data_IF_012716916534
#
_entry.id   IF_012716916534
#
_cell.length_a   1.000
_cell.length_b   1.000
_cell.length_c   1.000
_cell.angle_alpha   90.00
_cell.angle_beta   90.00
_cell.angle_gamma   90.00
#
_symmetry.space_group_name_H-M   'P 1'
#
loop_
_entity.id
_entity.type
_entity.pdbx_description
1 polymer ?
#
# COMPACT_ATOMS: atom_id res chain seq x y z
N UNK A 1 -24.16 12.06 -3.82
CA UNK A 1 -22.88 11.41 -4.08
C UNK A 1 -23.22 11.53 -5.69
N UNK A 2 -21.46 11.43 -5.90
CA UNK A 2 -21.25 11.44 -7.60
C UNK A 2 -21.12 10.52 -8.22
N UNK A 3 -21.73 9.92 -9.06
CA UNK A 3 -21.19 8.91 -9.79
C UNK A 3 -20.44 8.57 -10.33
N UNK A 4 -19.44 9.41 -10.55
CA UNK A 4 -17.69 9.48 -10.76
C UNK A 4 -16.63 8.65 -9.97
N UNK A 5 -17.13 8.89 -8.62
CA UNK A 5 -16.22 8.63 -7.23
C UNK A 5 -16.88 6.91 -7.25
N UNK A 6 -17.95 6.18 -7.77
CA UNK A 6 -18.41 5.04 -7.98
C UNK A 6 -17.76 3.96 -8.89
N UNK A 7 -17.83 4.91 -10.24
CA UNK A 7 -17.37 3.90 -11.49
C UNK A 7 -16.03 3.10 -11.13
N UNK A 8 -14.78 4.00 -10.76
CA UNK A 8 -13.71 3.52 -10.18
C UNK A 8 -14.11 2.07 -9.28
N UNK A 9 -14.82 2.06 -8.31
CA UNK A 9 -15.19 1.17 -7.22
C UNK A 9 -15.89 -0.06 -7.63
N UNK A 10 -16.59 0.71 -9.16
CA UNK A 10 -17.43 -1.04 -9.12
C UNK A 10 -16.87 -1.70 -10.01
N UNK A 11 -15.77 -1.57 -10.70
CA UNK A 11 -14.82 -2.97 -11.14
C UNK A 11 -14.05 -3.10 -9.93
N UNK A 12 -13.34 -2.72 -9.17
CA UNK A 12 -13.08 -3.41 -7.92
C UNK A 12 -14.66 -4.37 -7.23
N UNK A 13 -15.75 -3.83 -7.13
CA UNK A 13 -16.89 -4.48 -6.82
C UNK A 13 -17.22 -5.89 -7.32
N UNK A 14 -17.44 -5.69 -8.79
CA UNK A 14 -17.77 -6.71 -9.87
C UNK A 14 -16.31 -7.98 -9.42
N UNK A 15 -15.52 -7.64 -9.67
CA UNK A 15 -14.12 -8.25 -9.34
C UNK A 15 -14.32 -9.10 -7.96
N UNK A 16 -15.15 -8.65 -6.87
CA UNK A 16 -14.42 -9.34 -5.70
C UNK A 16 -12.87 -8.45 -4.83
N UNK A 17 -13.10 -7.39 -5.06
CA UNK A 17 -11.77 -6.56 -4.72
C UNK A 17 -11.80 -5.74 -3.24
N UNK A 18 -13.21 -5.21 -3.07
CA UNK A 18 -13.74 -4.27 -2.19
C UNK A 18 -13.50 -5.19 -0.79
N UNK A 19 -13.43 -4.52 0.08
CA UNK A 19 -13.30 -4.52 1.39
C UNK A 19 -14.87 -4.52 2.00
N UNK A 20 -14.81 -5.49 2.90
CA UNK A 20 -16.92 -5.02 3.30
C UNK A 20 -17.04 -3.77 3.62
N UNK A 21 -16.57 -2.97 4.10
CA UNK A 21 -17.28 -1.53 4.31
C UNK A 21 -17.60 -1.19 2.68
N UNK A 22 -16.38 -0.96 2.12
CA UNK A 22 -16.58 -0.30 0.78
C UNK A 22 -17.63 -0.48 -0.30
N UNK A 23 -17.53 -2.29 -0.20
CA UNK A 23 -18.42 -2.96 -0.80
C UNK A 23 -20.17 -2.75 -0.46
N UNK A 24 -20.47 -2.72 1.20
CA UNK A 24 -21.66 -2.49 1.22
C UNK A 24 -22.40 -0.73 0.68
N UNK A 25 -21.35 0.22 0.74
CA UNK A 25 -21.57 1.46 -0.06
C UNK A 25 -21.86 1.49 -1.45
N UNK A 26 -20.50 0.50 -2.16
CA UNK A 26 -21.13 0.21 -3.50
C UNK A 26 -21.95 -0.14 -3.98
N UNK A 27 -22.60 -1.27 -3.25
CA UNK A 27 -24.17 -1.87 -3.53
C UNK A 27 -25.04 -1.18 -3.25
N UNK A 28 -25.15 -0.11 -2.19
CA UNK A 28 -26.26 0.56 -1.43
C UNK A 28 -26.59 1.92 -2.32
N UNK A 29 -25.25 1.99 -3.72
CA UNK A 29 -25.72 3.02 -4.59
C UNK A 29 -26.08 2.27 -6.16
N UNK A 30 -25.76 1.06 -6.07
CA UNK A 30 -25.95 0.18 -7.62
C UNK A 30 -27.56 0.00 -7.25
N UNK A 31 -28.11 -0.37 -6.11
CA UNK A 31 -29.64 -0.36 -5.80
C UNK A 31 -30.62 0.85 -6.07
N UNK A 32 -29.68 1.75 -6.30
CA UNK A 32 -30.49 2.86 -6.42
C UNK A 32 -30.36 4.04 -7.69
N UNK A 33 -29.22 3.79 -8.32
CA UNK A 33 -28.36 4.59 -9.46
C UNK A 33 -28.87 3.54 -10.73
N UNK A 34 -29.78 3.67 -11.92
CA UNK A 34 -29.68 2.97 -12.85
C UNK A 34 -28.47 2.51 -13.87
N UNK A 35 -28.23 3.94 -13.94
CA UNK A 35 -27.15 3.82 -14.99
C UNK A 35 -25.58 3.02 -14.01
N UNK A 36 -25.27 3.21 -13.18
CA UNK A 36 -24.13 2.52 -12.41
C UNK A 36 -24.56 1.38 -12.12
N UNK A 37 -25.67 0.52 -11.91
CA UNK A 37 -26.07 -0.69 -12.02
C UNK A 37 -25.83 -1.21 -13.89
N UNK A 38 -26.30 -0.32 -14.61
CA UNK A 38 -26.02 -1.11 -16.13
C UNK A 38 -24.76 -1.22 -16.55
N UNK A 39 -23.97 -0.35 -16.10
CA UNK A 39 -22.32 -0.22 -15.86
C UNK A 39 -21.42 -1.52 -15.18
N UNK A 40 -22.22 -1.67 -14.16
CA UNK A 40 -21.34 -3.11 -13.68
C UNK A 40 -22.24 -3.99 -14.55
N UNK A 41 -23.36 -4.25 -14.64
CA UNK A 41 -23.47 -5.25 -15.64
C UNK A 41 -22.84 -5.67 -17.45
N UNK A 42 -22.59 -4.34 -17.67
CA UNK A 42 -21.47 -4.28 -18.93
C UNK A 42 -20.42 -4.98 -18.54
N UNK A 43 -19.85 -4.81 -17.39
CA UNK A 43 -18.42 -5.21 -16.84
C UNK A 43 -18.63 -6.66 -16.65
N UNK A 44 -19.55 -7.49 -16.13
CA UNK A 44 -20.03 -8.56 -15.82
C UNK A 44 -20.29 -9.53 -17.14
N UNK A 45 -20.53 -8.55 -18.38
CA UNK A 45 -20.83 -9.14 -19.38
C UNK A 45 -19.25 -9.54 -20.14
N UNK A 46 -18.55 -8.48 -20.38
CA UNK A 46 -17.54 -8.36 -20.85
C UNK A 46 -16.57 -9.70 -20.07
N UNK A 47 -16.80 -9.84 -19.05
CA UNK A 47 -15.88 -10.61 -18.33
C UNK A 47 -15.85 -11.99 -18.75
N UNK A 48 -17.52 -12.12 -18.89
CA UNK A 48 -17.98 -13.79 -19.70
C UNK A 48 -17.20 -13.71 -20.90
N UNK A 49 -17.61 -12.68 -21.67
CA UNK A 49 -16.96 -12.78 -22.99
C UNK A 49 -15.21 -12.86 -22.96
N UNK A 50 -14.36 -12.40 -22.36
CA UNK A 50 -12.83 -12.07 -21.92
C UNK A 50 -12.83 -13.86 -21.82
N UNK A 51 -13.91 -14.52 -20.45
CA UNK A 51 -13.42 -15.80 -20.38
C UNK A 51 -13.96 -16.89 -21.49
N UNK A 52 -14.69 -16.45 -22.40
CA UNK A 52 -14.90 -17.41 -23.70
C UNK A 52 -14.10 -17.26 -24.52
N UNK A 53 -12.83 -15.98 -24.59
CA UNK A 53 -11.96 -16.36 -25.51
C UNK A 53 -10.20 -16.81 -25.00
N UNK A 54 -10.41 -16.96 -23.75
CA UNK A 54 -9.07 -17.44 -23.21
C UNK A 54 -9.37 -19.09 -23.57
N UNK A 55 -8.12 -19.25 -24.22
CA UNK A 55 -7.98 -21.06 -24.08
C UNK A 55 -7.45 -21.90 -23.27
N UNK A 56 -8.89 -22.31 -22.59
CA UNK A 56 -8.59 -23.15 -21.09
C UNK A 56 -7.63 -24.36 -21.69
N UNK A 57 -6.65 -24.10 -20.57
CA UNK A 57 -5.51 -24.90 -20.67
C UNK A 57 -5.96 -26.43 -20.46
N UNK A 58 -5.75 -27.52 -21.14
CA UNK A 58 -5.95 -29.10 -21.03
C UNK A 58 -5.99 -29.58 -19.85
N UNK A 59 -6.61 -29.78 -19.13
CA UNK A 59 -6.67 -30.47 -17.35
C UNK A 59 -6.85 -31.66 -17.62
N UNK A 60 -5.59 -32.78 -16.85
CA UNK A 60 -5.22 -34.04 -16.99
C UNK A 60 -6.49 -34.95 -16.61
N UNK A 61 -6.93 -36.27 -17.49
CA UNK A 61 -7.90 -36.37 -17.27
C UNK A 61 -8.50 -37.13 -15.40
N UNK A 62 -7.51 -37.20 -14.78
CA UNK A 62 -7.55 -37.45 -13.45
C UNK A 62 -7.55 -36.14 -12.76
N UNK A 63 -7.56 -35.57 -12.78
CA UNK A 63 -7.90 -33.93 -12.36
C UNK A 63 -8.93 -33.90 -11.19
N UNK A 64 -10.36 -34.24 -11.79
CA UNK A 64 -11.78 -34.26 -11.67
C UNK A 64 -11.78 -35.24 -10.15
N UNK A 65 -10.95 -36.45 -10.47
CA UNK A 65 -11.03 -37.34 -9.45
C UNK A 65 -10.04 -36.73 -8.51
N UNK A 66 -9.16 -36.29 -8.57
CA UNK A 66 -8.25 -35.85 -7.44
C UNK A 66 -8.69 -34.85 -6.89
N UNK A 67 -9.16 -34.04 -7.65
CA UNK A 67 -10.05 -33.36 -6.67
C UNK A 67 -11.24 -33.23 -5.29
N UNK A 68 -12.32 -34.30 -6.25
CA UNK A 68 -13.66 -34.60 -5.64
C UNK A 68 -12.64 -35.56 -4.44
N UNK A 69 -11.67 -36.29 -4.64
CA UNK A 69 -11.21 -37.24 -3.43
C UNK A 69 -10.25 -36.27 -2.76
N UNK A 70 -9.60 -34.83 -3.20
CA UNK A 70 -9.58 -34.04 -2.08
C UNK A 70 -10.54 -33.18 -1.61
N UNK A 71 -11.50 -32.66 -1.77
CA UNK A 71 -13.11 -32.53 -1.03
C UNK A 71 -13.18 -33.09 -0.34
N UNK A 72 -13.93 -34.89 -0.32
CA UNK A 72 -13.82 -35.61 1.12
C UNK A 72 -13.23 -35.96 1.40
N UNK A 73 -11.82 -35.77 1.69
CA UNK A 73 -10.60 -35.98 2.59
C UNK A 73 -10.31 -34.40 3.11
N UNK A 74 -11.27 -33.19 2.77
CA UNK A 74 -10.39 -32.24 3.11
C UNK A 74 -11.98 -32.31 4.41
N UNK A 75 -11.38 -32.64 5.42
CA UNK A 75 -12.06 -32.69 6.92
C UNK A 75 -12.86 -31.05 6.85
N UNK A 76 -14.01 -30.55 6.39
CA UNK A 76 -14.91 -29.94 6.67
C UNK A 76 -14.99 -29.22 8.48
N UNK A 77 -13.71 -28.61 8.92
CA UNK A 77 -14.06 -28.48 10.36
C UNK A 77 -15.37 -27.72 10.89
N UNK A 78 -15.93 -28.39 11.87
CA UNK A 78 -16.33 -27.95 12.43
C UNK A 78 -16.07 -26.42 13.20
N UNK A 79 -17.55 -25.24 12.99
CA UNK A 79 -16.84 -24.09 13.50
C UNK A 79 -16.21 -24.14 14.50
N UNK A 80 -16.34 -25.09 15.90
CA UNK A 80 -15.73 -25.27 17.05
C UNK A 80 -13.97 -25.96 16.60
N UNK A 81 -13.81 -26.47 15.83
CA UNK A 81 -12.41 -27.18 15.54
C UNK A 81 -12.21 -25.69 14.62
N UNK A 82 -12.34 -25.05 14.18
CA UNK A 82 -11.86 -23.69 13.27
C UNK A 82 -11.57 -23.16 14.25
N UNK A 83 -12.21 -22.46 15.20
CA UNK A 83 -12.14 -21.87 16.50
C UNK A 83 -10.39 -22.21 16.80
N UNK A 84 -10.77 -23.67 17.59
CA UNK A 84 -9.42 -24.34 18.11
C UNK A 84 -8.20 -24.21 17.45
N UNK A 85 -8.11 -24.56 16.11
CA UNK A 85 -7.33 -24.19 15.26
C UNK A 85 -6.59 -23.21 14.63
N UNK A 86 -7.34 -22.10 15.29
CA UNK A 86 -6.92 -20.51 15.15
C UNK A 86 -6.52 -20.54 16.11
N UNK A 87 -7.02 -20.57 17.81
CA UNK A 87 -6.47 -20.34 18.65
C UNK A 87 -4.82 -21.20 18.81
N UNK A 88 -4.77 -22.25 18.13
CA UNK A 88 -3.63 -23.13 18.24
C UNK A 88 -2.35 -22.33 17.43
N UNK A 89 -2.73 -22.21 15.94
CA UNK A 89 -1.66 -21.31 15.11
C UNK A 89 -1.49 -20.00 15.87
N UNK A 90 -2.38 -19.45 16.74
CA UNK A 90 -2.34 -17.78 17.52
C UNK A 90 -0.67 -17.76 18.69
N UNK A 91 -1.35 -19.16 19.23
CA UNK A 91 -0.35 -19.75 20.19
C UNK A 91 0.85 -20.14 20.27
N UNK A 92 0.58 -20.60 19.02
CA UNK A 92 2.35 -21.00 18.24
C UNK A 92 2.70 -20.02 17.41
N UNK A 93 2.44 -19.06 17.13
CA UNK A 93 2.50 -17.67 16.60
C UNK A 93 3.42 -16.76 17.63
N UNK A 94 2.72 -16.52 18.78
CA UNK A 94 3.00 -15.97 20.00
C UNK A 94 4.70 -16.42 20.28
N UNK A 95 4.42 -18.11 20.54
CA UNK A 95 5.83 -18.56 21.27
C UNK A 95 6.69 -18.62 20.32
N UNK A 96 6.71 -18.50 18.69
CA UNK A 96 7.59 -18.05 17.84
C UNK A 96 7.74 -17.06 17.94
N UNK A 97 7.99 -15.58 18.48
CA UNK A 97 7.95 -14.26 18.84
C UNK A 97 8.67 -14.31 20.17
N UNK A 98 7.86 -15.32 21.14
CA UNK A 98 8.72 -14.90 22.47
C UNK A 98 10.15 -15.79 21.92
N UNK A 99 10.38 -16.91 21.40
CA UNK A 99 11.53 -17.34 21.08
C UNK A 99 12.70 -16.19 20.58
N UNK A 100 12.17 -15.93 19.10
CA UNK A 100 12.77 -14.17 18.84
C UNK A 100 13.26 -13.63 19.68
N UNK A 101 12.40 -13.29 20.80
CA UNK A 101 12.43 -12.14 21.87
C UNK A 101 13.49 -12.59 22.67
N UNK A 102 13.76 -13.99 22.87
CA UNK A 102 15.12 -14.63 23.56
C UNK A 102 16.21 -14.01 23.45
N UNK A 103 16.57 -13.34 22.09
CA UNK A 103 17.65 -13.10 21.45
C UNK A 103 17.74 -11.80 22.24
N UNK A 104 18.98 -11.22 23.21
CA UNK A 104 18.70 -9.74 23.11
C UNK A 104 19.03 -8.74 22.24
N UNK A 105 18.56 -9.17 20.79
CA UNK A 105 18.58 -7.92 19.94
C UNK A 105 18.15 -6.82 20.73
N UNK A 106 18.51 -5.40 20.37
CA UNK A 106 19.09 -4.31 20.91
C UNK A 106 17.58 -3.81 20.78
N UNK A 107 16.64 -3.47 21.71
CA UNK A 107 15.86 -2.44 21.48
C UNK A 107 15.55 -1.64 20.59
N UNK A 108 14.38 -2.14 20.03
CA UNK A 108 13.57 -1.12 18.45
C UNK A 108 14.60 0.56 18.58
N UNK A 109 15.04 1.41 19.73
CA UNK A 109 15.24 2.47 19.93
C UNK A 109 16.56 2.50 19.51
N UNK A 110 17.94 1.45 19.59
CA UNK A 110 18.75 1.43 18.94
C UNK A 110 19.25 1.35 17.84
N UNK A 111 18.55 0.76 17.45
CA UNK A 111 18.04 0.81 15.66
C UNK A 111 17.79 1.89 15.16
N UNK A 112 16.86 2.87 15.80
CA UNK A 112 16.37 3.99 15.57
C UNK A 112 16.93 4.95 15.60
N UNK A 113 18.09 5.13 17.07
CA UNK A 113 18.82 5.88 17.15
C UNK A 113 20.31 6.05 15.79
N UNK A 114 20.80 4.62 15.78
CA UNK A 114 21.73 4.48 14.43
C UNK A 114 20.85 5.29 13.72
N UNK A 115 19.84 4.87 13.16
CA UNK A 115 18.88 5.56 11.70
C UNK A 115 19.17 7.20 11.81
N UNK A 116 18.90 7.66 12.87
CA UNK A 116 18.62 9.25 13.09
C UNK A 116 20.22 9.35 13.07
N UNK A 117 21.51 8.89 13.94
CA UNK A 117 22.20 9.72 13.27
C UNK A 117 22.83 9.03 12.21
N UNK A 118 22.66 8.14 11.28
CA UNK A 118 23.32 8.56 10.16
C UNK A 118 22.57 9.41 9.46
N UNK A 119 21.05 9.79 9.60
CA UNK A 119 20.54 10.39 8.43
C UNK A 119 21.44 12.16 8.67
N UNK A 120 21.21 12.20 10.34
CA UNK A 120 22.06 13.75 10.35
C UNK A 120 23.27 13.66 9.99
N UNK A 121 24.24 12.80 10.21
CA UNK A 121 25.91 12.80 9.51
C UNK A 121 25.74 12.97 8.33
N UNK A 122 24.72 11.83 7.55
CA UNK A 122 24.66 12.65 6.16
C UNK A 122 24.40 14.08 5.70
N UNK A 123 22.90 14.81 6.41
CA UNK A 123 22.58 15.54 5.99
C UNK A 123 23.78 17.00 6.46
N UNK A 124 24.11 16.80 7.67
CA UNK A 124 25.94 17.50 7.59
C UNK A 124 26.83 17.51 6.80
N UNK A 125 26.57 16.55 6.01
CA UNK A 125 27.81 16.34 5.00
C UNK A 125 27.64 16.81 3.69
N UNK A 126 26.15 16.51 3.24
CA UNK A 126 25.65 17.03 2.43
C UNK A 126 25.28 18.46 2.41
N UNK A 127 25.15 19.52 3.34
CA UNK A 127 25.06 20.78 3.68
C UNK A 127 26.92 20.97 3.85
N UNK A 128 27.30 20.80 4.64
CA UNK A 128 29.04 20.89 4.16
C UNK A 128 29.53 21.21 2.86
N UNK A 129 29.05 20.53 1.79
CA UNK A 129 29.22 20.15 0.58
C UNK A 129 28.78 21.34 -0.31
N UNK A 130 27.47 21.15 -0.04
CA UNK A 130 26.83 22.51 -0.85
C UNK A 130 26.64 23.65 -0.58
N UNK A 131 27.18 23.84 0.78
CA UNK A 131 27.13 25.89 1.80
C UNK A 131 27.93 26.45 1.20
N UNK A 132 29.03 26.30 0.67
CA UNK A 132 30.21 26.99 0.07
C UNK A 132 29.55 27.28 -1.71
N UNK A 133 29.18 26.26 -2.43
CA UNK A 133 28.74 26.26 -3.42
C UNK A 133 27.47 27.22 -3.75
N UNK A 134 26.66 27.28 -2.77
CA UNK A 134 25.70 28.52 -2.65
C UNK A 134 26.22 29.66 -2.11
N UNK A 135 27.52 30.24 -1.36
CA UNK A 135 27.54 31.11 -1.50
C UNK A 135 28.30 31.66 -2.62
N UNK A 136 29.18 31.16 -3.00
CA UNK A 136 29.96 31.55 -4.34
C UNK A 136 28.37 31.78 -5.50
N UNK A 137 27.21 31.13 -5.58
CA UNK A 137 26.39 31.20 -6.42
C UNK A 137 25.31 32.36 -6.56
N UNK A 138 25.19 32.54 -4.88
CA UNK A 138 24.50 33.96 -4.40
C UNK A 138 25.62 35.49 -4.96
N UNK A 139 26.91 34.88 -4.66
CA UNK A 139 27.86 36.11 -4.75
C UNK A 139 27.69 36.80 -6.43
N UNK A 140 27.65 35.59 -6.94
CA UNK A 140 27.40 35.90 -8.81
C UNK A 140 26.52 36.28 -9.33
N UNK A 141 25.47 35.55 -8.74
CA UNK A 141 23.99 36.23 -9.31
C UNK A 141 23.92 37.39 -8.68
N UNK A 142 24.02 38.50 -10.02
CA UNK A 142 23.26 39.44 -10.08
C UNK A 142 21.59 38.90 -10.86
N UNK A 143 20.30 39.55 -9.79
CA UNK A 143 19.62 39.39 -9.80
C UNK A 143 18.37 39.31 -11.03
N UNK A 144 18.97 38.79 -12.25
CA UNK A 144 18.48 39.25 -13.73
C UNK A 144 18.67 38.28 -14.19
N UNK A 145 19.39 37.12 -14.03
CA UNK A 145 19.11 35.84 -14.81
C UNK A 145 19.23 34.27 -14.16
N UNK A 146 18.07 34.43 -13.74
CA UNK A 146 17.88 32.79 -13.09
C UNK A 146 17.80 31.11 -14.14
N UNK A 147 18.94 30.76 -13.97
CA UNK A 147 19.08 29.63 -15.01
C UNK A 147 18.11 28.36 -14.83
N UNK A 148 17.81 27.68 -15.46
CA UNK A 148 17.33 26.47 -15.19
C UNK A 148 17.34 25.67 -14.49
N UNK A 149 18.50 25.01 -14.35
CA UNK A 149 19.54 24.39 -13.61
C UNK A 149 19.40 24.71 -11.93
N UNK A 150 19.06 25.98 -11.85
CA UNK A 150 19.26 26.67 -10.10
C UNK A 150 17.99 26.17 -8.94
N UNK A 151 16.84 26.23 -10.28
CA UNK A 151 15.40 26.11 -10.22
C UNK A 151 15.44 24.38 -9.57
N UNK A 152 16.09 23.64 -10.63
CA UNK A 152 15.72 22.26 -10.49
C UNK A 152 16.90 22.02 -8.96
N UNK A 153 17.96 22.69 -8.84
CA UNK A 153 19.02 22.63 -7.29
C UNK A 153 17.88 22.75 -5.83
N UNK A 154 17.40 23.76 -6.53
CA UNK A 154 15.88 24.20 -4.94
C UNK A 154 15.12 23.16 -4.89
N UNK A 155 14.44 22.97 -6.12
CA UNK A 155 13.55 22.08 -6.20
C UNK A 155 13.59 20.52 -5.49
N UNK A 156 14.95 20.38 -5.94
CA UNK A 156 15.64 18.86 -5.17
C UNK A 156 15.44 18.96 -3.78
N UNK A 157 16.34 20.34 -2.90
CA UNK A 157 16.43 20.76 -1.82
C UNK A 157 15.05 20.56 -0.86
N UNK A 158 14.29 21.20 -1.83
CA UNK A 158 12.92 21.37 -1.28
C UNK A 158 12.42 19.99 -0.87
N UNK A 159 12.01 19.17 -2.28
CA UNK A 159 11.64 17.36 -2.33
C UNK A 159 12.40 16.93 -0.97
N UNK A 160 13.53 16.97 -0.89
CA UNK A 160 14.57 16.02 0.03
C UNK A 160 14.06 16.62 1.59
N UNK A 161 14.11 18.10 1.55
CA UNK A 161 13.72 18.42 2.94
C UNK A 161 12.75 17.96 3.31
N UNK A 162 11.32 17.96 2.63
CA UNK A 162 10.09 17.79 2.93
C UNK A 162 9.69 16.00 3.06
N UNK A 163 10.76 15.26 2.28
CA UNK A 163 10.60 13.43 2.39
C UNK A 163 11.73 13.41 3.83
N UNK A 164 12.69 14.06 4.33
CA UNK A 164 13.20 13.89 5.26
C UNK A 164 12.30 14.49 6.72
N UNK A 165 11.55 15.72 6.39
CA UNK A 165 10.38 15.70 7.73
C UNK A 165 9.57 14.84 8.09
N UNK A 166 8.85 14.30 6.82
CA UNK A 166 7.59 13.46 6.69
C UNK A 166 8.31 11.96 7.08
N UNK A 167 9.66 11.77 6.62
CA UNK A 167 9.70 10.52 7.41
C UNK A 167 10.28 10.81 9.06
N UNK A 168 10.92 11.99 9.55
CA UNK A 168 11.52 11.94 10.96
C UNK A 168 10.05 12.55 11.90
N UNK A 169 8.77 12.80 11.12
CA UNK A 169 7.64 12.83 11.82
C UNK A 169 6.50 12.83 11.24
N UNK A 170 6.13 11.30 11.41
CA UNK A 170 4.75 10.81 10.57
C UNK A 170 3.55 11.24 11.36
N UNK A 171 3.46 11.46 12.68
CA UNK A 171 2.55 12.31 13.47
C UNK A 171 2.21 13.72 13.35
N UNK A 172 3.34 14.51 13.37
CA UNK A 172 3.27 15.78 13.33
C UNK A 172 2.62 16.40 11.57
N UNK A 173 3.01 15.92 10.97
CA UNK A 173 2.66 16.35 9.06
C UNK A 173 1.34 16.13 8.95
N UNK A 174 0.57 15.03 9.43
CA UNK A 174 -0.84 14.98 9.08
C UNK A 174 -1.87 15.87 9.94
N UNK A 175 -1.28 16.87 10.95
CA UNK A 175 -1.64 17.96 12.02
C UNK A 175 -1.52 19.61 10.97
N UNK A 176 -0.54 19.46 10.07
CA UNK A 176 -0.78 20.91 9.42
C UNK A 176 -1.32 20.87 7.99
N UNK A 177 -1.27 19.34 7.20
CA UNK A 177 -2.36 19.36 6.32
C UNK A 177 -3.36 19.10 5.96
N UNK A 178 -4.11 18.58 7.57
CA UNK A 178 -5.58 18.99 8.30
C UNK A 178 -6.14 20.57 8.30
N UNK A 179 -5.47 21.55 7.79
CA UNK A 179 -5.75 22.84 8.25
C UNK A 179 -5.57 23.70 7.43
N UNK A 180 -5.40 22.79 5.59
CA UNK A 180 -5.31 23.78 4.89
C UNK A 180 -6.36 23.16 3.84
#
# INVERSE_FOLDING_TARGET
>A
MPCEEFEIQIADYVENQLLSPDRARVAAHLAVCADCHAFAQQLEQLDVALLRTVKAPPLPATFKAKLQRRLQTTVVLSEIQRVERKRQMQAEYEAGLARLNRFPLPPRKLLESLGHGGLIALAGWLAWQFLPQLGNFLAESGWGDFNQSVLFAWLVSVICLVLGLTAAFPMRVRRIFSAV
#
